data_IF_161383396434
#
_entry.id   IF_161383396434
#
_cell.length_a   1.000
_cell.length_b   1.000
_cell.length_c   1.000
_cell.angle_alpha   90.00
_cell.angle_beta   90.00
_cell.angle_gamma   90.00
#
_symmetry.space_group_name_H-M   'P 1'
#
loop_
_entity.id
_entity.type
_entity.pdbx_description
1 polymer ?
#
# COMPACT_ATOMS: atom_id res chain seq x y z
N UNK A 1 -20.05 -10.39 5.17
CA UNK A 1 -20.87 -10.91 6.30
C UNK A 1 -21.75 -10.04 6.85
N UNK A 2 -20.84 -9.41 8.25
CA UNK A 2 -21.54 -8.56 8.68
C UNK A 2 -22.97 -7.58 8.24
N UNK A 3 -22.10 -6.56 7.31
CA UNK A 3 -22.88 -6.14 6.56
C UNK A 3 -24.47 -6.72 6.04
N UNK A 4 -23.90 -7.57 5.21
CA UNK A 4 -24.97 -8.41 4.96
C UNK A 4 -26.41 -8.92 5.86
N UNK A 5 -25.59 -9.22 6.87
CA UNK A 5 -26.42 -9.48 7.73
C UNK A 5 -27.12 -7.79 8.69
N UNK A 6 -26.70 -7.08 8.71
CA UNK A 6 -27.11 -5.68 9.13
C UNK A 6 -28.95 -5.54 8.12
N UNK A 7 -28.03 -6.05 6.43
CA UNK A 7 -29.03 -5.15 5.37
C UNK A 7 -30.04 -6.72 5.55
N UNK A 8 -30.39 -7.33 5.71
CA UNK A 8 -31.30 -8.54 6.00
C UNK A 8 -31.74 -8.17 7.87
N UNK A 9 -31.63 -7.25 8.29
CA UNK A 9 -32.19 -6.70 9.90
C UNK A 9 -33.39 -7.33 9.83
N UNK A 10 -34.49 -6.16 8.96
CA UNK A 10 -35.68 -6.49 8.88
C UNK A 10 -36.15 -8.13 8.86
N UNK A 11 -35.98 -8.88 7.74
CA UNK A 11 -36.31 -9.68 7.07
C UNK A 11 -35.91 -11.46 8.12
N UNK A 12 -34.86 -10.95 9.16
CA UNK A 12 -34.41 -11.90 10.22
C UNK A 12 -35.25 -11.35 11.37
N UNK A 13 -35.83 -10.50 11.72
CA UNK A 13 -36.35 -10.13 12.96
C UNK A 13 -38.08 -10.71 12.37
N UNK A 14 -38.07 -10.31 10.90
CA UNK A 14 -39.59 -10.83 10.53
C UNK A 14 -39.83 -11.94 11.07
N UNK A 15 -38.88 -13.36 10.19
CA UNK A 15 -38.70 -14.56 9.93
C UNK A 15 -38.83 -15.36 11.77
N UNK A 16 -37.90 -14.76 12.61
CA UNK A 16 -37.96 -15.13 13.76
C UNK A 16 -39.08 -14.91 14.64
N UNK A 17 -40.09 -13.96 14.22
CA UNK A 17 -41.89 -13.33 15.02
C UNK A 17 -42.41 -14.65 14.38
N UNK A 18 -42.19 -14.71 12.96
CA UNK A 18 -43.18 -15.69 12.13
C UNK A 18 -42.99 -17.02 12.73
N UNK A 19 -41.83 -17.52 13.19
CA UNK A 19 -41.60 -19.10 13.00
C UNK A 19 -42.05 -19.34 14.44
N UNK A 20 -41.59 -18.44 15.18
CA UNK A 20 -41.68 -18.36 17.06
C UNK A 20 -40.58 -18.99 17.38
N UNK A 21 -39.72 -18.76 16.63
CA UNK A 21 -37.96 -19.86 16.70
C UNK A 21 -37.41 -19.67 18.41
N UNK A 22 -37.15 -20.33 19.09
CA UNK A 22 -36.69 -20.66 20.36
C UNK A 22 -35.33 -20.44 20.42
N UNK A 23 -35.12 -18.78 20.05
CA UNK A 23 -33.63 -17.77 19.99
C UNK A 23 -34.30 -16.89 20.45
N UNK A 24 -33.17 -16.48 21.55
CA UNK A 24 -33.16 -14.75 21.95
C UNK A 24 -32.93 -13.84 20.80
N UNK A 25 -33.98 -13.13 20.52
CA UNK A 25 -33.67 -11.77 19.43
C UNK A 25 -32.55 -10.96 19.84
N UNK A 26 -31.90 -10.48 19.08
CA UNK A 26 -30.95 -9.28 19.33
C UNK A 26 -31.69 -8.29 20.39
N UNK A 27 -31.31 -7.60 21.06
CA UNK A 27 -31.65 -6.22 21.64
C UNK A 27 -31.44 -5.05 20.55
N UNK A 28 -31.85 -4.15 20.66
CA UNK A 28 -31.50 -2.84 20.03
C UNK A 28 -30.30 -2.23 20.10
N UNK A 29 -29.83 -2.30 21.45
CA UNK A 29 -28.11 -1.91 21.92
C UNK A 29 -27.45 -3.00 20.86
N UNK A 30 -27.67 -4.19 20.94
CA UNK A 30 -27.01 -5.59 20.07
C UNK A 30 -26.82 -5.35 18.51
N UNK A 31 -27.90 -4.55 17.69
CA UNK A 31 -27.97 -4.21 16.88
C UNK A 31 -27.04 -3.19 15.97
N UNK A 32 -27.36 -1.87 17.20
CA UNK A 32 -26.15 -0.67 17.03
C UNK A 32 -25.01 -1.20 17.35
N UNK A 33 -24.49 -2.09 17.84
CA UNK A 33 -23.29 -2.45 18.51
C UNK A 33 -22.81 -3.14 16.65
N UNK A 34 -23.23 -4.21 16.05
CA UNK A 34 -23.01 -5.00 14.82
C UNK A 34 -22.87 -3.39 14.05
N UNK A 35 -24.08 -2.50 14.02
CA UNK A 35 -23.89 -1.40 12.93
C UNK A 35 -22.65 -0.84 13.12
N UNK A 36 -22.03 -0.27 14.75
CA UNK A 36 -20.96 0.63 14.59
C UNK A 36 -19.44 -0.22 14.32
N UNK A 37 -19.44 -2.01 14.61
CA UNK A 37 -18.14 -2.60 13.97
C UNK A 37 -18.24 -2.71 12.63
N UNK A 38 -19.41 -2.68 11.70
CA UNK A 38 -19.16 -2.62 10.66
C UNK A 38 -18.79 -1.24 9.78
N UNK A 39 -18.83 0.13 10.93
CA UNK A 39 -18.47 1.11 10.46
C UNK A 39 -16.75 1.57 10.41
N UNK A 40 -16.30 0.45 11.61
CA UNK A 40 -15.08 0.38 12.35
C UNK A 40 -14.20 -0.45 10.99
N UNK A 41 -15.03 -1.29 10.63
CA UNK A 41 -14.38 -2.81 9.93
C UNK A 41 -14.23 -2.40 8.06
N UNK A 42 -15.23 -1.15 7.85
CA UNK A 42 -15.10 -0.89 6.49
C UNK A 42 -14.03 0.10 5.63
N UNK A 43 -12.94 0.68 6.51
CA UNK A 43 -11.47 0.99 5.65
C UNK A 43 -10.75 0.04 5.62
N UNK A 44 -10.69 -1.16 6.60
CA UNK A 44 -10.44 -2.32 6.70
C UNK A 44 -10.57 -3.30 4.97
N UNK A 45 -12.00 -3.21 5.21
CA UNK A 45 -12.48 -3.88 3.58
C UNK A 45 -12.12 -2.92 2.25
N UNK A 46 -12.35 -1.99 2.70
CA UNK A 46 -11.44 -0.81 1.31
C UNK A 46 -10.17 -0.97 0.84
N UNK A 47 -8.91 -0.77 2.03
CA UNK A 47 -7.77 -1.50 1.94
C UNK A 47 -7.56 -2.54 1.21
N UNK A 48 -8.45 -3.75 1.82
CA UNK A 48 -8.26 -5.12 1.31
C UNK A 48 -8.68 -5.38 0.03
N UNK A 49 -9.66 -4.69 -0.48
CA UNK A 49 -10.33 -5.05 -1.88
C UNK A 49 -9.32 -4.39 -3.05
N UNK A 50 -8.62 -3.07 -2.73
CA UNK A 50 -7.75 -2.23 -3.19
C UNK A 50 -6.01 -3.36 -3.17
N UNK A 51 -5.78 -3.47 -2.57
CA UNK A 51 -4.73 -4.36 -2.60
C UNK A 51 -5.06 -5.86 -2.80
N UNK A 52 -5.60 -6.63 -3.08
CA UNK A 52 -6.40 -8.02 -3.98
C UNK A 52 -6.92 -7.87 -4.76
N UNK A 53 -6.57 -6.72 -5.62
CA UNK A 53 -7.00 -5.80 -7.57
C UNK A 53 -5.30 -6.77 -7.83
N UNK A 54 -5.87 -7.91 -8.68
CA UNK A 54 -4.77 -8.23 -9.55
C UNK A 54 -4.16 -7.16 -10.28
N UNK A 55 -4.76 -6.24 -11.02
CA UNK A 55 -4.29 -5.57 -12.17
C UNK A 55 -3.32 -4.60 -11.75
N UNK A 56 -3.03 -4.32 -10.65
CA UNK A 56 -2.21 -3.16 -10.06
C UNK A 56 -0.64 -3.60 -9.77
N UNK A 57 0.31 -2.76 -9.37
CA UNK A 57 1.49 -3.17 -8.80
C UNK A 57 1.44 -2.61 -7.78
N UNK A 58 0.48 -3.30 -6.61
CA UNK A 58 0.06 -3.41 -4.76
C UNK A 58 1.22 -2.97 -4.12
N UNK A 59 2.36 -3.57 -4.43
CA UNK A 59 3.21 -3.33 -3.34
C UNK A 59 3.64 -1.61 -3.35
N UNK A 60 4.02 -0.69 -4.09
CA UNK A 60 4.28 0.20 -4.61
C UNK A 60 3.05 0.95 -3.59
N UNK A 61 2.00 0.74 -3.23
CA UNK A 61 0.75 1.43 -2.34
C UNK A 61 0.66 1.00 -1.12
N UNK A 62 1.74 -0.11 -0.42
CA UNK A 62 1.70 -1.21 0.99
C UNK A 62 1.69 0.10 1.84
N UNK A 63 2.86 0.49 2.13
CA UNK A 63 3.41 1.73 3.11
C UNK A 63 2.13 2.55 3.27
N UNK A 64 1.21 3.42 2.03
CA UNK A 64 0.56 4.50 2.07
C UNK A 64 -0.46 3.94 2.76
N UNK A 65 -1.43 2.64 2.52
CA UNK A 65 -2.32 2.06 2.47
C UNK A 65 -2.25 1.65 3.83
N UNK A 66 -1.28 1.12 4.66
CA UNK A 66 -1.41 1.17 5.83
C UNK A 66 -1.54 1.87 7.00
N UNK A 67 -0.41 2.90 6.09
CA UNK A 67 -0.65 4.21 7.17
C UNK A 67 -1.87 5.08 7.19
N UNK A 68 -2.33 5.43 6.15
CA UNK A 68 -3.83 5.49 5.96
C UNK A 68 -4.65 4.86 6.88
N UNK A 69 -4.89 4.01 6.47
CA UNK A 69 -5.43 2.98 7.97
C UNK A 69 -5.41 3.22 9.55
N UNK A 70 -4.41 3.08 9.54
CA UNK A 70 -3.91 3.38 11.04
C UNK A 70 -4.11 4.83 11.47
N UNK A 71 -4.20 5.92 10.56
CA UNK A 71 -4.96 6.87 10.42
C UNK A 71 -6.22 7.10 11.07
N UNK A 72 -6.82 6.89 9.93
CA UNK A 72 -8.06 6.30 9.98
C UNK A 72 -8.86 5.87 11.31
N UNK A 73 -8.27 4.85 11.55
CA UNK A 73 -8.56 4.36 13.08
C UNK A 73 -8.30 4.72 14.13
N UNK A 74 -7.45 5.55 14.11
CA UNK A 74 -6.73 6.45 15.22
C UNK A 74 -7.97 7.60 15.29
N UNK A 75 -8.20 8.27 13.32
CA UNK A 75 -9.60 9.29 13.85
C UNK A 75 -10.54 8.90 14.50
N UNK A 76 -11.17 7.19 14.02
CA UNK A 76 -12.20 6.92 14.21
C UNK A 76 -12.58 6.71 16.12
N UNK A 77 -11.42 6.50 16.66
CA UNK A 77 -10.90 5.86 18.27
C UNK A 77 -11.52 7.70 18.91
N UNK A 78 -11.28 8.57 18.49
CA UNK A 78 -11.22 10.24 18.87
C UNK A 78 -12.70 10.53 18.71
N UNK A 79 -12.93 10.24 17.29
CA UNK A 79 -14.87 10.63 17.62
C UNK A 79 -15.44 9.68 17.97
N UNK A 80 -15.08 8.91 18.83
CA UNK A 80 -16.02 7.40 19.77
C UNK A 80 -16.74 8.42 20.32
N UNK A 81 -17.86 8.80 20.11
CA UNK A 81 -19.21 8.87 22.03
C UNK A 81 -19.58 7.36 21.22
N UNK A 82 -18.31 5.85 21.97
CA UNK A 82 -18.53 4.52 21.79
C UNK A 82 -19.53 4.72 22.88
N UNK A 83 -20.52 3.81 22.79
CA UNK A 83 -21.48 3.59 23.97
C UNK A 83 -21.04 2.36 24.43
N UNK A 84 -20.84 1.41 23.58
CA UNK A 84 -20.53 0.48 23.97
C UNK A 84 -18.98 -0.20 24.16
N UNK A 85 -19.03 -0.80 25.42
CA UNK A 85 -17.24 -1.15 25.66
C UNK A 85 -16.35 -2.24 24.84
N UNK A 86 -17.25 -3.11 24.18
CA UNK A 86 -17.16 -4.09 23.30
C UNK A 86 -16.43 -3.54 21.88
N UNK A 87 -16.28 -2.36 21.00
CA UNK A 87 -16.56 -1.58 19.99
C UNK A 87 -14.95 -1.18 20.22
N UNK A 88 -15.15 -0.51 21.95
CA UNK A 88 -13.66 -0.27 22.14
C UNK A 88 -12.28 -1.42 22.06
N UNK A 89 -12.94 -2.51 22.75
CA UNK A 89 -11.73 -3.08 22.84
C UNK A 89 -11.58 -3.67 21.25
N UNK A 90 -12.26 -3.84 20.58
CA UNK A 90 -12.36 -4.28 19.00
C UNK A 90 -11.20 -3.07 18.54
N UNK A 91 -11.48 -1.84 19.06
CA UNK A 91 -10.42 -0.82 18.26
C UNK A 91 -8.71 -1.11 18.64
N UNK A 92 -8.83 -1.09 20.01
CA UNK A 92 -7.61 -1.19 21.17
C UNK A 92 -7.16 -2.38 20.36
N UNK A 93 -7.82 -3.42 20.16
CA UNK A 93 -7.06 -4.75 19.25
C UNK A 93 -6.73 -4.55 18.05
N UNK A 94 -7.64 -3.60 17.42
CA UNK A 94 -7.09 -3.35 15.72
C UNK A 94 -5.87 -2.62 15.73
N UNK A 95 -5.89 -1.66 16.30
CA UNK A 95 -4.79 -0.50 16.51
C UNK A 95 -3.38 -1.24 16.94
N UNK A 96 -3.49 -2.14 18.15
CA UNK A 96 -2.53 -2.54 18.83
C UNK A 96 -1.42 -3.76 17.21
N UNK A 97 -2.87 -4.59 16.99
CA UNK A 97 -2.23 -5.53 16.07
C UNK A 97 -1.86 -4.63 14.63
N UNK A 98 -2.36 -3.36 14.26
CA UNK A 98 -2.01 -2.51 13.09
C UNK A 98 -0.47 -2.14 13.27
N UNK A 99 0.16 -1.78 14.63
CA UNK A 99 0.92 -1.43 15.21
C UNK A 99 2.11 -2.54 15.40
N UNK A 100 1.86 -3.70 15.42
CA UNK A 100 2.45 -4.75 15.65
C UNK A 100 2.89 -5.29 14.23
N UNK A 101 2.11 -5.37 13.57
CA UNK A 101 2.31 -5.80 11.55
C UNK A 101 2.72 -5.18 10.96
N UNK A 102 2.69 -3.69 10.96
CA UNK A 102 2.71 -2.72 10.46
C UNK A 102 4.27 -1.76 10.88
N UNK A 103 4.93 -2.45 12.03
CA UNK A 103 5.83 -1.54 12.50
C UNK A 103 7.34 -1.76 11.49
N UNK A 104 7.55 -0.55 11.13
CA UNK A 104 8.65 -0.16 10.35
C UNK A 104 8.38 -0.98 9.10
N UNK A 105 6.73 -1.24 8.34
CA UNK A 105 6.89 -1.17 7.17
C UNK A 105 7.81 -0.72 5.87
N UNK A 106 8.33 0.79 6.03
CA UNK A 106 9.12 1.61 5.45
C UNK A 106 10.38 1.01 5.47
N UNK A 107 10.69 0.06 6.27
CA UNK A 107 12.32 -0.31 5.95
C UNK A 107 12.60 -1.50 5.47
N UNK A 108 11.26 -2.56 5.28
CA UNK A 108 11.10 -3.62 4.23
C UNK A 108 11.37 -3.05 2.68
N UNK A 109 12.68 -4.10 2.65
CA UNK A 109 13.27 -3.55 1.31
C UNK A 109 12.30 -3.69 -0.24
N UNK A 110 11.56 -4.20 -0.68
CA UNK A 110 10.66 -4.97 -1.88
C UNK A 110 9.54 -3.32 -1.72
N UNK A 111 9.45 -3.11 -0.54
CA UNK A 111 8.00 -2.23 -0.26
C UNK A 111 8.76 -0.83 -0.56
N UNK A 112 9.26 -0.13 0.07
CA UNK A 112 10.61 1.23 -0.02
C UNK A 112 11.20 0.81 -1.22
N UNK A 113 11.62 0.26 -2.18
CA UNK A 113 11.95 0.66 -3.40
C UNK A 113 10.99 0.76 -4.27
N UNK A 114 9.88 -0.47 -4.11
CA UNK A 114 8.61 -0.23 -4.62
C UNK A 114 7.66 1.05 -5.52
N UNK A 115 7.74 1.30 -3.79
CA UNK A 115 7.26 2.72 -3.24
C UNK A 115 8.09 3.69 -3.89
N UNK A 116 9.37 3.60 -3.60
CA UNK A 116 10.03 5.04 -4.17
C UNK A 116 10.20 4.90 -5.50
N UNK A 117 10.18 3.74 -6.48
CA UNK A 117 10.19 4.11 -7.71
C UNK A 117 8.83 4.58 -8.71
N UNK A 118 7.88 4.31 -7.97
CA UNK A 118 6.40 4.78 -8.25
C UNK A 118 6.42 6.32 -8.09
N UNK A 119 6.20 7.07 -9.08
CA UNK A 119 6.32 8.25 -9.20
C UNK A 119 5.19 9.27 -8.83
N UNK A 120 4.06 8.21 -8.48
CA UNK A 120 2.69 8.39 -7.67
C UNK A 120 3.27 9.39 -6.36
N UNK A 121 4.12 8.02 -5.61
CA UNK A 121 4.52 8.21 -4.00
C UNK A 121 5.77 8.81 -3.65
N UNK A 122 6.97 8.10 -4.77
CA UNK A 122 8.24 8.54 -4.28
C UNK A 122 8.44 8.61 -3.17
N UNK A 123 8.63 9.83 -2.51
CA UNK A 123 9.13 10.72 -1.11
C UNK A 123 7.92 10.42 -0.23
N UNK A 124 6.80 10.66 -0.64
CA UNK A 124 5.19 10.66 0.28
C UNK A 124 4.94 9.39 0.61
N UNK A 125 5.33 8.39 0.21
CA UNK A 125 4.67 7.07 1.34
C UNK A 125 6.03 7.31 2.35
N UNK A 126 6.90 7.76 2.84
CA UNK A 126 7.60 7.54 3.68
C UNK A 126 7.34 8.74 5.11
N UNK A 127 7.36 8.25 6.05
CA UNK A 127 7.40 9.09 7.51
C UNK A 127 9.01 9.26 8.06
N UNK A 128 9.67 8.48 8.13
CA UNK A 128 11.46 8.55 8.06
C UNK A 128 11.87 8.70 6.90
N UNK A 129 12.52 9.70 7.14
CA UNK A 129 13.62 10.29 6.15
C UNK A 129 14.94 9.37 6.13
N UNK A 130 15.03 8.22 6.76
CA UNK A 130 16.30 7.54 7.04
C UNK A 130 15.59 6.01 6.07
N UNK A 131 14.91 5.96 6.31
CA UNK A 131 14.03 4.81 5.48
C UNK A 131 14.16 5.62 4.11
N UNK A 132 13.92 6.80 3.66
CA UNK A 132 13.65 6.93 2.13
C UNK A 132 15.63 6.32 1.51
N UNK A 133 16.28 7.15 1.95
CA UNK A 133 17.60 7.26 1.99
C UNK A 133 18.28 5.90 1.60
N UNK A 134 17.54 5.31 2.85
CA UNK A 134 18.26 3.66 2.54
C UNK A 134 17.38 3.19 0.87
N UNK A 135 16.57 3.66 0.88
CA UNK A 135 15.85 2.72 -0.26
C UNK A 135 16.06 3.07 -1.77
N UNK A 136 16.98 5.10 -1.37
CA UNK A 136 17.11 5.20 -2.54
C UNK A 136 19.31 4.72 -2.84
N UNK A 137 19.58 4.69 -2.10
CA UNK A 137 21.15 4.20 -1.94
C UNK A 137 20.55 2.97 -2.69
N UNK A 138 20.33 1.59 -2.18
CA UNK A 138 19.59 0.53 -2.97
C UNK A 138 19.32 0.43 -4.26
N UNK A 139 18.57 1.32 -4.24
CA UNK A 139 18.17 1.64 -6.21
C UNK A 139 19.36 1.92 -6.70
N UNK A 140 19.70 3.21 -6.49
CA UNK A 140 21.36 3.84 -7.08
C UNK A 140 22.46 2.74 -7.35
N UNK A 141 22.28 1.77 -6.03
CA UNK A 141 23.64 0.46 -6.23
C UNK A 141 23.39 -0.82 -6.71
N UNK A 142 21.87 -0.94 -6.98
CA UNK A 142 21.42 -1.68 -8.25
C UNK A 142 21.70 -1.35 -9.34
N UNK A 143 21.16 0.15 -9.70
CA UNK A 143 20.95 0.43 -11.21
C UNK A 143 22.61 0.39 -11.66
N UNK A 144 23.58 1.09 -10.63
CA UNK A 144 25.19 0.96 -11.00
C UNK A 144 25.54 -0.62 -11.37
N UNK A 145 24.55 -1.47 -11.03
CA UNK A 145 25.44 -2.53 -11.21
C UNK A 145 24.97 -3.27 -12.25
N UNK A 146 23.91 -3.00 -12.89
CA UNK A 146 23.07 -3.22 -14.43
C UNK A 146 23.72 -2.35 -15.55
N UNK A 147 24.52 -1.34 -15.32
CA UNK A 147 25.08 -0.60 -16.23
C UNK A 147 26.35 -1.27 -17.28
N UNK A 148 25.98 -1.24 -18.32
CA UNK A 148 26.96 -2.12 -19.48
C UNK A 148 28.41 -1.99 -19.51
N UNK A 149 28.58 -1.08 -19.10
CA UNK A 149 29.94 -0.45 -18.62
C UNK A 149 31.41 -1.58 -17.84
N UNK A 150 30.42 -2.75 -17.20
CA UNK A 150 30.98 -3.73 -16.73
C UNK A 150 31.49 -5.10 -17.57
N UNK A 151 30.95 -5.05 -18.71
CA UNK A 151 30.79 -6.07 -19.49
C UNK A 151 31.28 -5.88 -20.79
N UNK A 152 31.65 -4.90 -21.15
CA UNK A 152 32.76 -4.40 -22.83
C UNK A 152 34.12 -4.83 -22.30
N UNK A 153 34.38 -4.85 -20.92
CA UNK A 153 35.69 -5.31 -20.50
C UNK A 153 36.29 -6.59 -21.24
N UNK A 154 35.20 -7.37 -20.88
CA UNK A 154 35.55 -9.16 -20.69
C UNK A 154 35.41 -10.12 -22.13
N UNK A 155 35.49 -8.78 -23.23
CA UNK A 155 34.82 -9.26 -24.83
C UNK A 155 36.44 -9.25 -25.43
N UNK A 156 36.97 -8.24 -25.22
CA UNK A 156 38.54 -8.06 -25.88
C UNK A 156 39.67 -8.69 -25.81
N UNK A 157 39.10 -10.12 -26.07
CA UNK A 157 40.06 -11.30 -25.45
C UNK A 157 40.08 -12.30 -26.58
N UNK A 158 40.13 -11.94 -27.82
CA UNK A 158 39.93 -13.36 -29.13
C UNK A 158 39.42 -12.38 -30.23
N UNK A 159 40.37 -12.31 -31.27
CA UNK A 159 40.05 -12.34 -32.32
C UNK A 159 39.99 -10.59 -32.98
N UNK A 160 41.24 -9.89 -33.95
CA UNK A 160 41.08 -9.12 -34.59
C UNK A 160 39.98 -9.26 -36.12
N UNK A 161 39.00 -8.48 -36.03
CA UNK A 161 38.41 -8.38 -37.34
C UNK A 161 38.76 -6.75 -37.55
N UNK A 162 39.87 -6.52 -38.53
CA UNK A 162 39.94 -5.03 -39.57
C UNK A 162 38.69 -4.72 -39.94
N UNK A 163 37.64 -4.11 -39.02
CA UNK A 163 37.08 -3.02 -39.93
C UNK A 163 37.38 -1.62 -40.77
N UNK A 164 38.13 -1.22 -42.13
CA UNK A 164 38.20 -0.62 -42.93
C UNK A 164 37.47 0.81 -42.81
N UNK A 165 37.63 1.97 -42.19
CA UNK A 165 36.36 3.44 -41.84
C UNK A 165 36.75 3.93 -43.88
N UNK A 166 35.90 3.59 -44.58
CA UNK A 166 35.03 4.91 -45.61
C UNK A 166 35.09 5.65 -45.03
N UNK A 167 36.09 6.82 -44.93
CA UNK A 167 35.85 8.43 -44.95
C UNK A 167 34.59 9.02 -45.83
N UNK A 168 33.31 9.67 -45.43
CA UNK A 168 32.69 10.90 -46.10
C UNK A 168 32.57 11.60 -45.40
N UNK A 169 33.41 12.73 -45.81
CA UNK A 169 32.78 13.89 -44.97
C UNK A 169 32.21 14.63 -45.54
N UNK A 170 31.06 14.94 -44.70
CA UNK A 170 30.02 16.27 -44.68
C UNK A 170 30.00 17.30 -43.53
N UNK A 171 30.82 18.26 -43.59
CA UNK A 171 30.44 19.25 -42.60
C UNK A 171 29.20 20.05 -42.55
N UNK A 172 28.51 20.06 -41.62
CA UNK A 172 27.87 21.81 -41.45
C UNK A 172 27.52 22.02 -39.91
N UNK A 173 28.42 23.05 -38.94
CA UNK A 173 27.98 23.23 -37.64
C UNK A 173 26.83 24.15 -37.82
N UNK A 174 26.10 23.91 -36.47
CA UNK A 174 25.65 24.75 -35.90
C UNK A 174 25.96 24.53 -34.33
N UNK A 175 26.26 26.07 -33.52
CA UNK A 175 26.79 26.21 -32.62
C UNK A 175 25.65 27.08 -31.86
N UNK A 176 25.85 26.52 -30.00
CA UNK A 176 25.57 27.43 -28.95
C UNK A 176 24.15 27.09 -28.83
N UNK A 177 23.77 26.99 -27.54
CA UNK A 177 23.56 27.99 -26.15
C UNK A 177 22.55 28.47 -25.88
N UNK A 178 22.00 28.33 -24.51
CA UNK A 178 21.24 29.47 -24.02
C UNK A 178 19.88 28.74 -23.54
N UNK A 179 19.32 27.98 -21.96
CA UNK A 179 19.86 28.91 -20.63
C UNK A 179 18.09 30.07 -21.05
N UNK A 180 17.66 29.95 -20.50
CA UNK A 180 16.91 30.01 -19.61
C UNK A 180 15.85 29.14 -18.49
#
# INVERSE_FOLDING_TARGET
MLKRFLESKDAVISTLAIVNAPVNALTQEEWDVVEEVCRVLEPFEQVTVEISRESYVTASKMILLCKGLQRITASLQREANVTAGHVTELMDTLCSSMDRKFHRMEYNHVLSETSTLDPRFKKLAFSDARAIYEAFQRITSAAGRDSPSSQLAQATGRRGIRWSRSTSSSATNVCCLDAV
#
